data_IF_985651421864
#
_entry.id   IF_985651421864
#
_cell.length_a   1.000
_cell.length_b   1.000
_cell.length_c   1.000
_cell.angle_alpha   90.00
_cell.angle_beta   90.00
_cell.angle_gamma   90.00
#
_symmetry.space_group_name_H-M   'P 1'
#
loop_
_entity.id
_entity.type
_entity.pdbx_description
1 polymer ?
#
# COMPACT_ATOMS: atom_id res chain seq x y z
N UNK A 1 14.84 14.92 -12.56
CA UNK A 1 14.21 14.69 -10.80
C UNK A 1 13.27 14.26 -10.71
N UNK A 2 13.68 12.56 -10.52
CA UNK A 2 12.37 11.74 -10.30
C UNK A 2 12.92 10.70 -9.39
N UNK A 3 13.76 11.32 -8.17
CA UNK A 3 14.27 10.08 -6.89
C UNK A 3 12.97 10.51 -5.84
N UNK A 4 12.23 11.12 -6.09
CA UNK A 4 11.18 11.93 -5.12
C UNK A 4 9.54 10.93 -5.73
N UNK A 5 9.65 9.36 -6.53
CA UNK A 5 8.13 9.44 -6.87
C UNK A 5 8.89 8.10 -6.80
N UNK A 6 6.98 7.53 -6.33
CA UNK A 6 6.91 6.20 -6.08
C UNK A 6 6.75 5.72 -7.30
N UNK A 7 7.31 5.00 -8.19
CA UNK A 7 7.24 3.99 -9.33
C UNK A 7 6.39 2.93 -9.18
N UNK A 8 6.30 2.37 -7.89
CA UNK A 8 5.82 1.03 -7.95
C UNK A 8 5.79 0.53 -6.65
N UNK A 9 4.51 -0.24 -6.36
CA UNK A 9 4.26 -0.33 -4.53
C UNK A 9 3.59 -1.76 -5.00
N UNK A 10 4.77 -3.33 -4.93
CA UNK A 10 4.42 -4.57 -4.97
C UNK A 10 4.14 -5.30 -3.58
N UNK A 11 3.07 -5.78 -3.27
CA UNK A 11 2.99 -6.85 -2.06
C UNK A 11 3.95 -8.33 -2.66
N UNK A 12 5.54 -7.97 -1.85
CA UNK A 12 6.09 -9.81 -2.11
C UNK A 12 5.29 -10.74 -1.45
N UNK A 13 4.96 -10.36 -0.23
CA UNK A 13 4.12 -11.32 0.90
C UNK A 13 3.12 -11.22 1.69
N UNK A 14 2.02 -11.84 2.09
CA UNK A 14 1.35 -11.06 3.07
C UNK A 14 1.00 -12.79 3.86
N UNK A 15 0.48 -12.60 4.59
CA UNK A 15 -0.53 -13.91 5.40
C UNK A 15 -2.02 -13.53 5.97
N UNK A 16 -2.52 -12.77 4.80
CA UNK A 16 -4.12 -12.38 5.56
C UNK A 16 -5.17 -13.24 5.30
N UNK A 17 -5.98 -13.13 5.29
CA UNK A 17 -7.13 -13.65 5.06
C UNK A 17 -7.79 -13.65 3.40
N UNK A 18 -7.14 -15.18 3.00
CA UNK A 18 -7.17 -15.22 1.35
C UNK A 18 -8.78 -14.88 1.32
N UNK A 19 -8.78 -13.83 0.13
CA UNK A 19 -10.46 -13.50 -0.74
C UNK A 19 -10.40 -12.61 -0.06
N UNK A 20 -10.71 -11.91 1.03
CA UNK A 20 -10.85 -10.98 1.90
C UNK A 20 -10.25 -9.72 2.08
N UNK A 21 -9.17 -10.09 1.92
CA UNK A 21 -7.90 -9.17 1.75
C UNK A 21 -7.25 -8.83 0.60
N UNK A 22 -7.20 -9.39 -0.43
CA UNK A 22 -7.33 -9.42 -1.72
C UNK A 22 -7.64 -7.83 -2.60
N UNK A 23 -9.09 -6.83 -2.15
CA UNK A 23 -9.25 -6.39 -2.87
C UNK A 23 -8.04 -5.35 -2.35
N UNK A 24 -8.07 -4.73 -0.86
CA UNK A 24 -7.09 -3.95 -0.32
C UNK A 24 -5.53 -4.01 -0.88
N UNK A 25 -4.85 -5.64 -1.11
CA UNK A 25 -3.65 -5.83 -1.23
C UNK A 25 -3.37 -5.38 -3.13
N UNK A 26 -4.29 -5.27 -4.07
CA UNK A 26 -4.31 -4.76 -5.28
C UNK A 26 -4.51 -3.29 -5.46
N UNK A 27 -6.06 -2.98 -4.46
CA UNK A 27 -6.33 -1.32 -4.75
C UNK A 27 -5.10 -0.23 -3.85
N UNK A 28 -5.10 -1.03 -2.45
CA UNK A 28 -4.11 0.22 -1.70
C UNK A 28 -2.63 0.46 -2.59
N UNK A 29 -1.84 -0.23 -3.09
CA UNK A 29 -0.66 -0.14 -4.02
C UNK A 29 -0.96 1.02 -5.30
N UNK A 30 -1.82 1.06 -5.94
CA UNK A 30 -1.95 1.35 -7.33
C UNK A 30 -2.70 2.75 -6.67
N UNK A 31 -3.42 2.68 -5.66
CA UNK A 31 -4.13 4.23 -4.85
C UNK A 31 -2.80 5.12 -4.48
N UNK A 32 -2.03 4.11 -4.29
CA UNK A 32 -0.69 4.94 -3.14
C UNK A 32 0.34 5.57 -4.83
N UNK A 33 0.60 5.04 -5.67
CA UNK A 33 1.23 4.93 -6.90
C UNK A 33 0.78 6.51 -7.42
N UNK A 34 -0.57 5.99 -7.68
CA UNK A 34 -1.91 7.39 -8.45
C UNK A 34 -1.65 8.76 -7.60
N UNK A 35 -1.66 8.28 -6.28
CA UNK A 35 -1.51 9.71 -5.37
C UNK A 35 -0.38 9.99 -4.46
N UNK A 36 0.89 9.32 -5.18
CA UNK A 36 1.63 9.60 -4.58
C UNK A 36 2.37 9.84 -3.06
N UNK A 37 1.34 9.67 -2.52
CA UNK A 37 0.78 9.48 -0.89
C UNK A 37 0.36 8.30 -0.32
N UNK A 38 0.84 7.94 1.15
CA UNK A 38 -0.05 7.04 1.88
C UNK A 38 -1.38 7.60 2.48
N UNK A 39 -1.99 8.70 2.33
CA UNK A 39 -2.54 9.05 2.92
C UNK A 39 -4.11 8.42 1.36
N UNK A 40 -4.06 7.39 1.73
CA UNK A 40 -5.20 6.63 0.38
C UNK A 40 -6.48 6.28 1.14
N UNK A 41 -7.31 5.54 0.75
CA UNK A 41 -8.88 5.68 0.91
C UNK A 41 -9.05 3.35 1.68
N UNK A 42 -9.10 3.40 2.56
CA UNK A 42 -9.48 1.72 3.40
C UNK A 42 -10.26 1.24 2.90
N UNK A 43 -10.32 -0.25 1.88
CA UNK A 43 -11.22 -1.02 1.29
C UNK A 43 -12.09 -1.84 2.60
N UNK A 44 -13.22 -1.31 2.37
CA UNK A 44 -14.32 -2.05 3.58
C UNK A 44 -14.21 -3.46 3.53
N UNK A 45 -14.21 -3.78 4.97
CA UNK A 45 -14.14 -5.31 4.78
C UNK A 45 -12.73 -5.76 4.83
N UNK A 46 -11.71 -4.93 4.39
CA UNK A 46 -10.59 -5.49 4.35
C UNK A 46 -9.37 -4.17 5.20
N UNK A 47 -10.47 -3.40 6.10
CA UNK A 47 -9.53 -2.13 6.61
C UNK A 47 -8.28 -2.33 7.72
N UNK A 48 -8.00 -3.82 8.18
CA UNK A 48 -6.83 -3.83 9.14
C UNK A 48 -5.74 -4.02 7.67
N UNK A 49 -5.60 -4.89 6.55
CA UNK A 49 -4.67 -5.15 5.77
C UNK A 49 -4.23 -3.75 4.65
N UNK A 50 -5.74 -2.86 4.28
CA UNK A 50 -5.11 -1.44 3.96
C UNK A 50 -4.27 -0.57 4.81
N UNK A 51 -4.63 -1.22 5.79
CA UNK A 51 -3.74 -0.04 6.97
C UNK A 51 -2.45 -0.33 7.42
N UNK A 52 -2.07 -2.05 7.23
CA UNK A 52 -1.00 -2.51 7.12
C UNK A 52 0.19 -2.28 5.71
N UNK A 53 -1.18 -2.02 4.62
CA UNK A 53 0.16 -1.95 3.26
C UNK A 53 0.31 -0.85 3.38
N UNK A 54 -0.52 0.69 4.42
CA UNK A 54 0.07 2.09 3.92
C UNK A 54 1.27 2.09 4.75
N UNK A 55 0.99 1.64 6.21
CA UNK A 55 2.12 1.48 6.93
C UNK A 55 3.60 0.70 6.57
N UNK A 56 3.04 0.07 5.79
CA UNK A 56 4.90 -0.82 5.43
C UNK A 56 5.21 0.14 4.26
N UNK A 57 4.22 0.81 3.40
CA UNK A 57 4.76 1.65 2.49
C UNK A 57 5.12 2.71 2.95
N UNK A 58 5.02 3.41 4.07
CA UNK A 58 5.16 4.61 5.08
C UNK A 58 6.73 4.56 5.43
N UNK A 59 7.22 3.11 5.99
CA UNK A 59 8.11 2.53 6.61
C UNK A 59 9.14 2.45 5.33
N UNK A 60 8.80 1.67 4.31
CA UNK A 60 9.43 1.77 3.27
C UNK A 60 10.10 3.14 2.90
N UNK A 61 9.53 4.13 2.80
CA UNK A 61 9.50 5.36 1.94
C UNK A 61 10.28 6.11 3.54
N UNK A 62 10.29 5.95 4.74
CA UNK A 62 11.02 6.53 5.34
C UNK A 62 12.38 6.06 5.53
N UNK A 63 12.50 4.76 5.25
CA UNK A 63 13.67 4.01 5.03
C UNK A 63 14.91 4.71 3.49
N UNK A 64 14.04 4.74 2.49
CA UNK A 64 14.74 5.59 1.80
C UNK A 64 15.46 7.12 1.57
N UNK A 65 14.74 7.57 2.94
CA UNK A 65 15.77 8.90 3.74
C UNK A 65 16.90 8.68 4.07
#
# INVERSE_FOLDING_TARGET
MDGDKIAKVEIVSHSESEGISDPAIEAVPDEIVEAQSTEVETISGATVTSKAIIAAVEDALAKIK
#
